data_IF_294821675185
#
_entry.id   IF_294821675185
#
_cell.length_a   1.000
_cell.length_b   1.000
_cell.length_c   1.000
_cell.angle_alpha   90.00
_cell.angle_beta   90.00
_cell.angle_gamma   90.00
#
_symmetry.space_group_name_H-M   'P 1'
#
loop_
_entity.id
_entity.type
_entity.pdbx_description
1 polymer ?
#
# COMPACT_ATOMS: atom_id res chain seq x y z
N UNK A 1 5.42 26.11 30.02
CA UNK A 1 5.49 26.15 28.95
C UNK A 1 7.45 26.45 28.94
N UNK A 2 7.94 25.40 28.80
CA UNK A 2 9.65 25.53 28.99
C UNK A 2 10.18 24.88 27.74
N UNK A 3 10.29 25.72 27.28
CA UNK A 3 11.43 25.34 25.62
C UNK A 3 12.47 24.46 26.09
N UNK A 4 12.76 23.45 25.80
CA UNK A 4 13.91 22.26 26.27
C UNK A 4 14.26 22.85 24.82
N UNK A 5 15.69 23.01 25.23
CA UNK A 5 16.23 23.62 23.81
C UNK A 5 16.56 22.22 23.23
N UNK A 6 16.79 21.94 22.20
CA UNK A 6 17.27 20.93 21.13
C UNK A 6 18.48 20.27 21.57
N UNK A 7 18.55 19.17 21.58
CA UNK A 7 19.48 18.56 21.81
C UNK A 7 20.68 18.62 21.13
N UNK A 8 22.03 19.06 21.04
CA UNK A 8 23.08 19.04 20.16
C UNK A 8 23.27 17.79 19.22
N UNK A 9 22.64 17.56 18.37
CA UNK A 9 23.16 16.51 17.20
C UNK A 9 24.46 16.38 17.22
N UNK A 10 24.99 14.74 17.42
CA UNK A 10 26.47 14.59 16.86
C UNK A 10 26.63 14.68 15.67
N UNK A 11 25.67 14.79 14.61
CA UNK A 11 25.89 15.50 13.07
C UNK A 11 25.11 16.81 12.74
N UNK A 12 25.18 17.38 12.26
CA UNK A 12 24.77 19.23 11.98
C UNK A 12 23.42 19.28 12.04
N UNK A 13 22.58 18.66 12.11
CA UNK A 13 20.88 18.79 12.17
C UNK A 13 20.71 17.71 12.82
N UNK A 14 19.14 18.04 13.38
CA UNK A 14 18.58 17.50 14.41
C UNK A 14 17.39 16.40 13.41
N UNK A 15 16.72 15.48 14.07
CA UNK A 15 15.48 15.25 13.41
C UNK A 15 14.04 15.90 13.25
N UNK A 16 13.85 16.67 14.39
CA UNK A 16 13.08 17.63 14.03
C UNK A 16 13.23 18.79 12.77
N UNK A 17 14.83 19.21 12.26
CA UNK A 17 15.06 19.49 11.71
C UNK A 17 14.86 19.21 9.86
N UNK A 18 15.12 18.15 9.90
CA UNK A 18 14.62 17.40 9.03
C UNK A 18 13.44 17.24 8.60
N UNK A 19 12.29 16.86 9.99
CA UNK A 19 11.24 16.53 9.47
C UNK A 19 10.28 18.28 8.86
N UNK A 20 11.11 18.94 9.25
CA UNK A 20 10.31 21.04 8.51
C UNK A 20 10.99 20.56 7.26
N UNK A 21 11.84 20.22 7.19
CA UNK A 21 12.22 20.34 5.54
C UNK A 21 11.21 19.49 4.76
N UNK A 22 10.23 18.55 5.08
CA UNK A 22 9.21 17.88 4.28
C UNK A 22 8.04 18.72 4.41
N UNK A 23 7.59 19.23 5.25
CA UNK A 23 6.43 20.17 5.46
C UNK A 23 6.11 21.38 4.58
N UNK A 24 7.47 21.85 4.15
CA UNK A 24 7.15 23.40 3.75
C UNK A 24 7.20 23.57 2.49
N UNK A 25 7.81 22.25 1.58
CA UNK A 25 8.02 22.12 0.11
C UNK A 25 7.36 22.99 -0.93
N UNK A 26 5.92 23.47 -0.70
CA UNK A 26 4.98 24.18 -1.05
C UNK A 26 5.16 26.04 -1.17
N UNK A 27 5.77 26.41 -0.30
CA UNK A 27 6.44 27.63 -0.37
C UNK A 27 7.15 28.37 -0.67
N UNK A 28 7.36 29.61 -1.02
CA UNK A 28 8.43 30.86 -1.50
C UNK A 28 9.60 30.74 -0.23
N UNK A 29 8.98 30.42 0.66
CA UNK A 29 10.35 30.57 1.36
C UNK A 29 10.27 29.10 2.39
N UNK A 30 11.59 27.99 1.80
CA UNK A 30 11.72 26.62 1.92
C UNK A 30 12.76 26.60 2.72
N UNK A 31 12.48 25.69 4.19
CA UNK A 31 13.52 25.62 4.68
C UNK A 31 14.64 24.92 4.32
N UNK A 32 14.45 23.89 3.58
CA UNK A 32 15.80 23.79 2.45
C UNK A 32 16.86 25.00 1.65
N UNK A 33 16.32 25.74 1.65
CA UNK A 33 17.08 26.94 0.98
C UNK A 33 17.77 27.62 1.75
N UNK A 34 17.16 27.90 3.32
CA UNK A 34 17.99 28.16 3.84
C UNK A 34 18.73 27.51 4.59
N UNK A 35 19.25 26.33 4.75
CA UNK A 35 20.12 24.95 5.16
C UNK A 35 21.17 25.32 3.74
N UNK A 36 20.74 26.36 2.63
CA UNK A 36 21.72 26.22 1.59
C UNK A 36 21.83 25.47 0.57
N UNK A 37 20.47 24.86 0.50
CA UNK A 37 20.37 23.85 -0.65
C UNK A 37 20.94 22.42 -0.24
N UNK A 38 20.91 21.81 -1.58
CA UNK A 38 21.12 20.42 -1.10
C UNK A 38 22.37 20.45 -0.66
N UNK A 39 23.32 21.12 -1.49
CA UNK A 39 24.96 21.05 -0.49
C UNK A 39 25.18 21.43 0.83
N UNK A 40 24.29 22.58 1.03
CA UNK A 40 24.23 22.63 2.73
C UNK A 40 23.82 21.61 3.35
N UNK A 41 22.72 20.82 2.87
CA UNK A 41 22.15 19.69 3.84
C UNK A 41 23.40 18.60 4.02
N UNK A 42 24.00 18.46 2.51
CA UNK A 42 24.87 17.16 2.36
C UNK A 42 26.08 17.28 3.52
N UNK A 43 26.64 18.98 3.66
CA UNK A 43 27.60 19.21 4.40
C UNK A 43 27.15 19.09 5.88
N UNK A 44 25.82 19.19 6.37
CA UNK A 44 25.16 18.98 7.56
C UNK A 44 25.23 17.67 8.28
N UNK A 45 25.24 16.78 7.55
CA UNK A 45 24.90 15.40 7.22
C UNK A 45 25.92 14.80 6.99
N UNK A 46 26.99 15.54 6.80
CA UNK A 46 28.33 14.61 6.47
C UNK A 46 28.50 13.75 5.43
N UNK A 47 27.79 14.13 4.69
CA UNK A 47 27.37 12.99 3.57
C UNK A 47 28.30 14.12 2.25
N UNK A 48 28.92 12.89 1.18
CA UNK A 48 29.53 13.09 0.00
C UNK A 48 28.13 12.58 -0.71
N UNK A 49 28.00 13.68 -1.78
CA UNK A 49 26.92 13.31 -2.53
C UNK A 49 27.26 12.05 -4.03
N UNK A 50 28.76 12.13 -4.17
CA UNK A 50 28.79 11.01 -5.55
C UNK A 50 29.58 10.26 -4.77
N UNK A 51 29.60 9.53 -3.42
CA UNK A 51 30.36 8.24 -2.85
C UNK A 51 29.54 8.20 -1.66
N UNK A 52 28.44 8.70 -1.50
CA UNK A 52 27.72 8.51 -0.22
C UNK A 52 28.30 8.81 1.26
N UNK A 53 27.93 7.86 1.88
CA UNK A 53 28.46 7.98 3.72
C UNK A 53 30.08 7.11 3.57
N UNK A 54 30.62 7.65 4.56
CA UNK A 54 32.20 6.97 4.78
C UNK A 54 31.97 5.93 5.31
N UNK A 55 33.18 4.55 4.56
CA UNK A 55 33.66 3.46 4.55
C UNK A 55 34.05 3.53 6.46
N UNK A 56 34.30 4.12 7.03
CA UNK A 56 34.60 4.55 8.33
C UNK A 56 33.17 4.54 9.06
N UNK A 57 31.58 5.29 8.93
CA UNK A 57 31.15 4.79 9.31
C UNK A 57 29.87 3.36 9.20
N UNK A 58 30.71 3.07 7.82
CA UNK A 58 30.00 1.57 8.15
C UNK A 58 30.87 0.64 8.93
N UNK A 59 31.95 0.31 9.13
CA UNK A 59 32.19 -0.48 10.02
C UNK A 59 32.08 -0.21 11.53
N UNK A 60 31.42 0.70 12.02
CA UNK A 60 30.99 0.94 13.65
C UNK A 60 29.31 0.93 13.23
N UNK A 61 28.91 0.11 12.02
CA UNK A 61 27.47 -0.25 11.52
C UNK A 61 26.60 0.96 11.52
N UNK A 62 26.85 2.13 11.29
CA UNK A 62 26.32 3.61 11.53
C UNK A 62 25.46 3.83 13.27
N UNK A 63 26.33 3.35 13.95
CA UNK A 63 25.66 3.23 15.23
C UNK A 63 25.02 4.42 16.10
N UNK A 64 25.62 5.54 15.42
CA UNK A 64 25.91 7.51 15.96
C UNK A 64 24.77 8.24 14.77
N UNK A 65 24.58 7.64 13.93
CA UNK A 65 23.41 7.84 12.91
C UNK A 65 22.11 7.28 13.39
N UNK A 66 22.02 6.10 13.74
CA UNK A 66 20.95 5.49 14.19
C UNK A 66 20.47 5.81 15.37
N UNK A 67 21.26 6.19 16.58
CA UNK A 67 20.83 7.07 18.05
C UNK A 67 20.33 8.40 17.55
N UNK A 68 20.84 8.61 16.56
CA UNK A 68 20.53 10.45 16.27
C UNK A 68 19.34 10.27 15.83
N UNK A 69 18.96 9.58 14.53
CA UNK A 69 17.66 9.86 13.85
C UNK A 69 16.94 9.04 13.73
N UNK A 70 17.08 7.45 14.59
CA UNK A 70 16.50 6.13 14.41
C UNK A 70 16.75 4.93 13.26
N UNK A 71 16.09 3.92 13.47
CA UNK A 71 16.34 3.12 12.70
C UNK A 71 15.18 3.07 11.63
N UNK A 72 15.66 2.74 9.94
CA UNK A 72 14.59 2.41 9.25
C UNK A 72 13.45 1.54 9.44
N UNK A 73 13.10 1.32 10.50
CA UNK A 73 11.99 0.17 10.72
C UNK A 73 10.51 0.81 11.52
N UNK A 74 9.98 0.41 10.60
CA UNK A 74 8.59 1.27 11.08
C UNK A 74 8.42 0.62 12.62
N UNK A 75 8.37 1.75 13.94
CA UNK A 75 7.89 0.95 15.05
C UNK A 75 6.42 0.72 15.01
N UNK A 76 6.07 -0.94 15.00
CA UNK A 76 5.07 -1.32 15.28
C UNK A 76 4.64 -0.47 16.46
N UNK A 77 3.26 -0.14 16.63
CA UNK A 77 2.68 0.50 17.78
C UNK A 77 2.77 -0.79 18.63
N UNK A 78 3.63 -0.26 19.79
CA UNK A 78 4.03 -1.47 20.71
C UNK A 78 2.72 -1.69 21.26
N UNK A 79 2.39 -3.05 21.32
CA UNK A 79 1.15 -3.87 21.11
C UNK A 79 0.63 -3.49 22.87
N UNK A 80 -0.26 -2.89 22.99
CA UNK A 80 -1.16 -2.99 24.57
C UNK A 80 -1.05 -4.64 24.67
N UNK A 81 -0.49 -4.96 26.14
CA UNK A 81 -0.71 -6.32 26.39
C UNK A 81 -2.33 -6.81 26.41
N UNK A 82 -2.07 -8.27 25.75
CA UNK A 82 -3.56 -8.87 26.06
C UNK A 82 -4.60 -8.72 26.71
N UNK A 83 -3.98 -8.25 27.79
CA UNK A 83 -5.01 -8.14 28.99
C UNK A 83 -5.53 -6.67 29.21
N UNK A 84 -4.91 -5.24 28.62
CA UNK A 84 -5.37 -4.25 28.47
C UNK A 84 -6.51 -4.31 27.06
N UNK A 85 -5.74 -5.13 26.21
CA UNK A 85 -7.38 -5.06 25.25
C UNK A 85 -8.40 -5.62 25.69
N UNK A 86 -8.67 -6.72 26.35
CA UNK A 86 -9.50 -7.19 27.45
C UNK A 86 -10.37 -6.02 28.48
N UNK A 87 -9.35 -4.91 29.53
CA UNK A 87 -9.79 -4.21 29.62
C UNK A 87 -10.77 -3.28 29.16
N UNK A 88 -9.39 -2.72 28.07
CA UNK A 88 -10.33 -1.60 27.10
C UNK A 88 -11.41 -2.22 26.36
N UNK A 89 -11.76 -3.06 25.81
CA UNK A 89 -12.78 -3.76 25.45
C UNK A 89 -14.54 -3.67 26.38
N UNK A 90 -14.24 -3.94 27.82
CA UNK A 90 -14.46 -3.59 29.24
C UNK A 90 -15.26 -2.31 29.23
N UNK A 91 -14.22 -1.22 28.91
CA UNK A 91 -14.60 0.53 28.85
C UNK A 91 -15.83 0.86 27.75
N UNK A 92 -16.60 0.03 27.05
CA UNK A 92 -17.37 0.25 26.08
C UNK A 92 -18.41 1.16 26.87
N UNK A 93 -18.87 2.25 26.35
CA UNK A 93 -19.60 2.97 26.47
C UNK A 93 -21.27 2.13 27.42
N UNK A 94 -21.75 1.36 26.14
CA UNK A 94 -22.68 0.65 26.61
C UNK A 94 -22.74 -0.30 27.90
N UNK A 95 -20.84 -1.07 28.26
CA UNK A 95 -21.40 -2.07 29.35
C UNK A 95 -21.27 -1.49 30.27
N UNK A 96 -20.57 -0.31 30.22
CA UNK A 96 -20.53 0.72 31.35
C UNK A 96 -22.00 1.33 31.81
N UNK A 97 -22.82 2.02 30.97
CA UNK A 97 -24.15 1.95 31.39
C UNK A 97 -24.81 0.73 31.96
N UNK A 98 -24.93 -0.32 31.36
CA UNK A 98 -25.55 -1.85 32.34
C UNK A 98 -25.11 -1.78 32.97
N UNK A 99 -23.54 -1.44 33.42
CA UNK A 99 -22.97 -1.80 34.99
C UNK A 99 -23.41 -1.16 35.93
N UNK A 100 -23.74 0.40 35.48
CA UNK A 100 -24.39 1.64 36.68
C UNK A 100 -25.75 1.38 36.70
N UNK A 101 -26.32 0.79 35.77
CA UNK A 101 -27.96 0.39 36.04
C UNK A 101 -27.99 -1.14 36.92
N UNK A 102 -27.20 -2.10 36.76
CA UNK A 102 -26.93 -3.25 38.02
C UNK A 102 -26.70 -2.71 38.44
N UNK A 103 -25.95 -2.23 39.29
CA UNK A 103 -24.95 -0.98 40.72
C UNK A 103 -26.48 -0.27 41.48
N UNK A 104 -27.09 -0.02 40.25
CA UNK A 104 -28.30 1.08 41.19
C UNK A 104 -29.39 0.44 41.12
N UNK A 105 -29.83 -0.99 40.33
CA UNK A 105 -30.56 -2.14 40.82
C UNK A 105 -30.25 -2.75 41.94
N UNK A 106 -29.01 -3.02 42.18
CA UNK A 106 -28.55 -3.71 43.54
C UNK A 106 -28.68 -3.24 44.66
N UNK A 107 -28.58 -1.93 44.55
CA UNK A 107 -28.80 -0.39 45.59
C UNK A 107 -30.06 -0.34 45.96
N UNK A 108 -31.28 -0.11 45.20
CA UNK A 108 -32.59 0.06 45.30
C UNK A 108 -32.95 -1.41 45.83
N UNK A 109 -32.67 -2.57 45.28
CA UNK A 109 -33.04 -3.71 45.71
C UNK A 109 -32.76 -4.25 47.16
N UNK A 110 -31.79 -3.75 47.09
CA UNK A 110 -31.34 -4.13 48.74
C UNK A 110 -31.74 -3.19 50.01
N UNK A 111 -32.25 -2.11 49.48
CA UNK A 111 -32.81 -1.46 50.56
C UNK A 111 -34.47 -1.42 51.01
N UNK A 112 -34.94 -1.87 49.87
CA UNK A 112 -36.40 -2.25 50.08
C UNK A 112 -36.36 -3.75 50.59
N UNK A 113 -35.82 -4.76 50.24
CA UNK A 113 -35.41 -6.16 50.40
C UNK A 113 -34.60 -7.13 50.89
N UNK A 114 -33.83 -6.53 52.41
CA UNK A 114 -32.65 -6.73 52.89
C UNK A 114 -32.30 -8.44 52.39
N UNK A 115 -33.52 -9.00 52.55
CA UNK A 115 -33.62 -10.70 52.58
C UNK A 115 -33.11 -11.10 50.54
N UNK A 116 -34.01 -10.30 49.79
CA UNK A 116 -34.32 -10.82 48.50
C UNK A 116 -33.52 -10.19 47.23
N UNK A 117 -33.84 -8.46 47.54
CA UNK A 117 -34.03 -7.70 46.42
C UNK A 117 -32.53 -7.37 45.98
N UNK A 118 -31.55 -7.77 46.77
CA UNK A 118 -30.27 -8.19 46.07
C UNK A 118 -30.10 -8.59 44.86
N UNK A 119 -31.01 -9.56 44.79
CA UNK A 119 -30.56 -10.74 43.49
C UNK A 119 -30.65 -10.89 42.28
N UNK A 120 -31.95 -9.37 41.98
CA UNK A 120 -31.97 -9.12 40.62
C UNK A 120 -30.75 -8.17 39.97
N UNK A 121 -30.28 -7.50 40.63
CA UNK A 121 -29.24 -6.57 40.32
C UNK A 121 -27.97 -7.06 40.06
N UNK A 122 -27.88 -8.20 41.22
CA UNK A 122 -26.70 -9.39 40.61
C UNK A 122 -26.65 -10.37 39.87
N UNK A 123 -27.94 -10.68 38.99
CA UNK A 123 -28.21 -11.32 38.10
C UNK A 123 -27.70 -10.71 36.91
N UNK A 124 -28.38 -9.00 36.73
CA UNK A 124 -27.69 -8.15 35.53
C UNK A 124 -26.34 -8.00 35.97
N UNK A 125 -25.40 -7.80 36.60
CA UNK A 125 -24.27 -7.50 36.83
C UNK A 125 -22.93 -9.01 36.35
N UNK A 126 -24.02 -10.25 36.92
CA UNK A 126 -23.35 -11.68 36.23
C UNK A 126 -23.51 -11.69 34.72
N UNK A 127 -24.82 -10.92 34.09
CA UNK A 127 -25.05 -11.04 32.72
C UNK A 127 -24.41 -10.00 31.84
N UNK A 128 -24.39 -8.92 32.31
CA UNK A 128 -23.06 -8.08 31.79
C UNK A 128 -21.71 -8.70 31.84
N UNK A 129 -20.79 -8.95 32.74
CA UNK A 129 -19.85 -9.36 32.86
C UNK A 129 -19.51 -10.78 31.84
N UNK A 130 -20.41 -11.62 31.56
CA UNK A 130 -20.57 -12.79 30.54
C UNK A 130 -20.17 -12.58 29.26
N UNK A 131 -21.43 -10.91 28.84
CA UNK A 131 -21.32 -10.97 27.49
C UNK A 131 -19.69 -10.02 27.56
N UNK A 132 -19.36 -9.05 28.40
CA UNK A 132 -18.16 -8.52 28.39
C UNK A 132 -17.22 -8.93 28.19
N UNK A 133 -17.37 -10.35 28.66
CA UNK A 133 -16.06 -11.32 28.53
C UNK A 133 -15.95 -11.76 27.08
N UNK A 134 -17.66 -11.75 26.70
CA UNK A 134 -17.44 -12.64 25.16
C UNK A 134 -17.20 -11.61 23.74
N UNK A 135 -17.35 -10.70 24.21
CA UNK A 135 -17.15 -9.37 23.50
C UNK A 135 -15.42 -9.10 23.67
N UNK A 136 -14.86 -9.67 24.54
CA UNK A 136 -13.59 -8.86 24.72
C UNK A 136 -13.06 -9.69 23.92
N UNK A 137 -13.18 -11.65 24.08
CA UNK A 137 -12.42 -12.54 23.71
C UNK A 137 -12.75 -12.68 21.84
N UNK A 138 -14.19 -12.47 21.68
CA UNK A 138 -13.96 -11.70 20.12
C UNK A 138 -13.47 -10.85 19.62
N UNK A 139 -13.03 -10.15 20.15
CA UNK A 139 -12.63 -8.57 19.96
C UNK A 139 -10.87 -8.95 19.46
N UNK A 140 -10.65 -9.79 20.81
CA UNK A 140 -8.87 -9.79 20.87
C UNK A 140 -8.83 -11.35 19.82
N UNK A 141 -9.44 -12.11 19.43
CA UNK A 141 -9.71 -12.91 17.96
C UNK A 141 -9.58 -12.13 17.02
N UNK A 142 -10.30 -11.00 16.75
CA UNK A 142 -10.05 -9.64 15.44
C UNK A 142 -8.80 -9.67 15.28
N UNK A 143 -8.73 -8.97 16.91
CA UNK A 143 -7.10 -8.07 16.88
C UNK A 143 -5.91 -9.27 16.08
N UNK A 144 -5.77 -10.40 16.38
CA UNK A 144 -4.91 -11.49 16.60
C UNK A 144 -4.91 -12.10 15.01
N UNK A 145 -6.09 -11.99 14.10
CA UNK A 145 -6.05 -12.51 12.95
C UNK A 145 -5.76 -10.97 12.22
N UNK A 146 -6.16 -9.81 12.39
CA UNK A 146 -5.16 -8.98 11.70
C UNK A 146 -3.94 -8.35 11.69
N UNK A 147 -3.08 -8.95 13.10
CA UNK A 147 -1.99 -8.38 12.92
C UNK A 147 -1.24 -10.16 12.51
N UNK A 148 -1.49 -10.99 12.57
CA UNK A 148 -1.49 -12.46 11.78
C UNK A 148 -1.24 -12.08 10.16
N UNK A 149 -2.40 -11.30 9.54
CA UNK A 149 -1.97 -10.99 8.30
C UNK A 149 -1.24 -9.28 7.88
N UNK A 150 -0.93 -8.70 8.88
CA UNK A 150 -0.21 -7.27 9.05
C UNK A 150 1.17 -7.96 9.02
N UNK A 151 2.12 -8.97 9.89
CA UNK A 151 3.31 -9.59 10.09
C UNK A 151 3.69 -10.19 8.83
N UNK A 152 2.82 -10.62 8.13
CA UNK A 152 3.16 -11.28 6.62
C UNK A 152 3.21 -10.33 5.82
N UNK A 153 3.22 -8.97 5.73
CA UNK A 153 3.02 -8.03 4.33
C UNK A 153 4.38 -7.07 4.48
N UNK A 154 4.98 -7.21 5.87
CA UNK A 154 5.92 -6.10 6.09
C UNK A 154 7.55 -7.02 5.57
N UNK A 155 7.19 -8.23 4.97
CA UNK A 155 8.79 -8.96 4.46
C UNK A 155 8.94 -7.97 2.89
N UNK A 156 9.26 -7.01 2.36
CA UNK A 156 9.86 -6.33 1.47
C UNK A 156 11.18 -5.58 1.02
N UNK A 157 12.15 -6.40 0.36
CA UNK A 157 13.41 -6.25 0.13
C UNK A 157 13.39 -4.93 -0.72
N UNK A 158 14.08 -3.91 -0.82
CA UNK A 158 14.61 -2.81 -1.75
C UNK A 158 16.27 -3.23 -2.23
N UNK A 159 16.29 -2.86 -3.39
CA UNK A 159 18.23 -2.46 -3.47
C UNK A 159 18.40 -1.36 -3.45
N UNK A 160 20.01 -1.21 -3.01
CA UNK A 160 20.79 0.05 -2.59
C UNK A 160 22.06 -0.22 -3.74
N UNK A 161 22.88 0.71 -4.05
CA UNK A 161 24.04 0.28 -4.83
C UNK A 161 24.62 -1.03 -4.65
N UNK A 162 24.88 -1.35 -3.37
CA UNK A 162 24.74 -2.54 -2.83
C UNK A 162 23.43 -2.94 -2.57
N UNK A 163 22.95 -4.74 -2.53
CA UNK A 163 21.45 -5.02 -1.97
C UNK A 163 21.49 -4.72 -0.84
N UNK A 164 21.20 -4.13 -0.07
CA UNK A 164 20.93 -3.67 1.44
C UNK A 164 19.74 -3.49 1.78
N UNK A 165 18.72 -4.44 2.75
CA UNK A 165 17.45 -4.71 2.77
C UNK A 165 17.15 -3.23 3.38
N UNK A 166 15.97 -3.04 3.17
CA UNK A 166 15.02 -2.00 2.92
C UNK A 166 15.33 -1.20 4.73
N UNK A 167 15.37 -2.22 5.99
CA UNK A 167 15.52 -1.74 7.19
C UNK A 167 16.76 -1.29 7.42
N UNK A 168 17.70 -1.39 6.90
CA UNK A 168 19.19 -0.99 7.18
C UNK A 168 19.58 0.52 6.66
N UNK A 169 19.03 1.00 5.59
CA UNK A 169 18.59 2.20 4.81
C UNK A 169 19.08 3.61 6.09
N UNK A 170 20.27 3.57 6.03
CA UNK A 170 20.52 4.94 7.32
C UNK A 170 19.84 6.60 6.40
N UNK A 171 19.81 7.34 7.36
CA UNK A 171 19.61 9.05 6.72
C UNK A 171 21.30 9.41 6.17
N UNK A 172 20.99 9.79 5.36
CA UNK A 172 22.50 10.21 4.45
C UNK A 172 23.08 9.34 3.14
N UNK A 173 22.73 7.98 3.17
CA UNK A 173 22.52 6.98 2.49
C UNK A 173 21.72 8.07 0.80
N UNK A 174 22.87 7.48 -0.09
CA UNK A 174 22.26 7.79 -1.53
C UNK A 174 21.52 6.20 -2.27
N UNK A 175 20.50 6.80 -2.57
CA UNK A 175 19.72 5.47 -3.29
C UNK A 175 19.97 5.99 -4.59
N UNK A 176 20.39 4.98 -5.49
CA UNK A 176 19.68 5.12 -7.13
C UNK A 176 18.48 4.11 -7.19
N UNK A 177 17.63 4.61 -8.01
CA UNK A 177 16.29 4.33 -8.06
C UNK A 177 16.03 3.79 -9.61
N UNK A 178 15.88 2.74 -9.92
CA UNK A 178 15.79 2.20 -11.58
C UNK A 178 13.98 2.57 -11.45
N UNK A 179 13.16 2.49 -12.45
CA UNK A 179 12.26 2.43 -13.19
C UNK A 179 11.52 1.31 -12.77
N UNK A 180 10.77 0.89 -11.78
CA UNK A 180 9.75 0.18 -10.79
C UNK A 180 10.15 -0.13 -9.57
N UNK A 181 11.35 0.76 -9.00
CA UNK A 181 11.47 0.51 -7.88
C UNK A 181 10.86 1.58 -6.57
N UNK A 182 10.84 0.96 -5.58
CA UNK A 182 10.16 1.41 -4.55
C UNK A 182 10.93 2.42 -4.14
N UNK A 183 10.53 3.60 -3.19
CA UNK A 183 11.18 4.72 -2.64
C UNK A 183 11.31 4.46 -0.53
N UNK A 184 12.50 3.88 -0.45
CA UNK A 184 12.47 2.96 1.12
C UNK A 184 12.05 4.31 1.81
N UNK A 185 12.17 5.35 1.82
CA UNK A 185 11.95 6.11 2.64
C UNK A 185 11.38 7.79 2.20
N UNK A 186 11.40 8.67 3.12
CA UNK A 186 11.64 10.25 2.54
C UNK A 186 13.31 10.85 1.87
N UNK A 187 12.98 11.27 0.55
CA UNK A 187 14.46 10.86 -0.46
C UNK A 187 14.22 12.87 -0.93
N UNK A 188 15.43 13.42 -0.84
CA UNK A 188 15.72 14.51 -1.16
C UNK A 188 16.31 14.31 -2.82
N UNK A 189 15.66 14.54 -3.75
CA UNK A 189 15.99 14.61 -5.10
C UNK A 189 17.34 15.16 -5.37
N UNK A 190 18.67 14.68 -5.86
CA UNK A 190 19.81 15.41 -5.85
C UNK A 190 20.46 15.16 -7.29
N UNK A 191 20.23 14.26 -7.99
CA UNK A 191 20.64 14.73 -9.37
C UNK A 191 19.32 13.36 -10.83
N UNK A 192 18.94 14.26 -11.61
CA UNK A 192 18.26 13.43 -12.60
C UNK A 192 17.26 13.81 -13.55
N UNK A 193 16.68 13.32 -14.66
CA UNK A 193 16.00 13.87 -15.29
C UNK A 193 14.09 14.24 -14.79
N UNK A 194 13.78 15.15 -14.28
CA UNK A 194 12.65 15.99 -14.18
C UNK A 194 11.51 14.35 -13.88
N UNK A 195 11.93 13.70 -12.37
CA UNK A 195 10.98 12.52 -12.22
C UNK A 195 9.31 12.93 -11.35
N UNK A 196 8.97 12.48 -12.73
CA UNK A 196 7.55 12.68 -13.09
C UNK A 196 6.94 11.86 -11.74
N UNK A 197 7.38 10.90 -11.05
CA UNK A 197 7.34 10.27 -10.08
C UNK A 197 6.68 10.60 -8.75
N UNK A 198 7.43 11.60 -8.22
CA UNK A 198 7.50 12.39 -7.72
C UNK A 198 6.02 13.18 -7.26
N UNK A 199 5.49 13.68 -7.78
CA UNK A 199 4.42 14.19 -8.56
C UNK A 199 3.04 13.31 -8.59
N UNK A 200 3.25 12.29 -8.58
CA UNK A 200 2.72 11.05 -8.81
C UNK A 200 2.13 10.29 -7.32
N UNK A 201 3.09 9.73 -6.52
CA UNK A 201 3.58 9.70 -5.26
C UNK A 201 2.88 10.61 -4.08
N UNK A 202 2.76 12.16 -4.89
CA UNK A 202 2.33 13.07 -3.74
C UNK A 202 0.45 13.12 -3.61
N UNK A 203 0.20 12.23 -4.95
CA UNK A 203 -1.66 11.99 -5.36
C UNK A 203 -2.10 10.89 -5.28
N UNK A 204 -0.95 10.05 -4.43
CA UNK A 204 -1.34 8.52 -4.45
C UNK A 204 -1.11 8.38 -2.95
N UNK A 205 -0.82 9.10 -2.00
CA UNK A 205 -1.41 9.91 -0.56
C UNK A 205 -2.97 9.69 -0.41
N UNK A 206 -3.73 8.78 -0.69
CA UNK A 206 -5.38 8.81 -0.36
C UNK A 206 -5.26 8.49 0.91
N UNK A 207 -6.27 9.15 2.17
CA UNK A 207 -6.77 8.17 3.39
C UNK A 207 -7.95 7.63 2.94
N UNK A 208 -7.21 6.38 3.60
CA UNK A 208 -7.89 4.80 3.12
C UNK A 208 -9.72 5.52 3.41
N UNK A 209 -10.50 5.35 2.72
CA UNK A 209 -11.39 5.64 2.52
C UNK A 209 -12.51 3.97 2.97
N UNK A 210 -13.40 4.65 4.03
CA UNK A 210 -14.42 3.46 4.30
C UNK A 210 -14.81 2.64 3.17
N UNK A 211 -15.14 1.39 3.12
CA UNK A 211 -16.23 0.04 2.05
C UNK A 211 -16.88 0.64 2.14
N UNK A 212 -17.79 0.72 0.68
CA UNK A 212 -19.28 0.65 0.58
C UNK A 212 -19.91 0.04 1.41
N UNK A 213 -19.65 -1.15 1.74
CA UNK A 213 -20.55 -2.28 2.73
C UNK A 213 -20.43 -1.40 3.80
N UNK A 214 -19.46 -1.01 4.62
CA UNK A 214 -19.19 -0.34 6.32
C UNK A 214 -19.77 0.29 6.31
N UNK A 215 -20.30 1.46 5.07
CA UNK A 215 -20.87 2.65 5.41
C UNK A 215 -22.32 2.25 5.38
N UNK A 216 -23.09 1.60 3.79
CA UNK A 216 -23.96 0.90 4.57
C UNK A 216 -24.61 0.38 5.72
N UNK A 217 -23.46 -0.31 6.38
CA UNK A 217 -23.46 -1.25 7.62
C UNK A 217 -23.94 -0.29 8.54
N UNK A 218 -23.26 0.85 8.65
CA UNK A 218 -23.22 1.71 9.47
C UNK A 218 -24.18 2.52 9.78
N UNK A 219 -25.03 2.85 8.18
CA UNK A 219 -26.39 3.66 8.08
C UNK A 219 -27.36 2.84 8.29
N UNK A 220 -27.16 1.49 8.46
CA UNK A 220 -28.74 0.13 8.92
C UNK A 220 -28.23 0.43 10.74
N UNK A 221 -27.01 0.45 11.09
CA UNK A 221 -26.59 0.55 12.47
C UNK A 221 -27.62 1.69 13.30
N UNK A 222 -27.06 2.79 12.76
CA UNK A 222 -27.65 4.02 12.61
C UNK A 222 -29.84 4.40 13.27
N UNK A 223 -29.81 3.23 12.46
CA UNK A 223 -31.40 3.04 11.57
C UNK A 223 -31.53 2.24 12.95
N UNK A 224 -31.53 0.90 13.26
CA UNK A 224 -31.37 0.26 14.42
C UNK A 224 -31.54 0.88 15.62
N UNK A 225 -30.10 1.55 16.01
CA UNK A 225 -30.02 2.29 17.17
C UNK A 225 -31.43 3.45 17.44
N UNK A 226 -31.32 4.59 16.31
CA UNK A 226 -32.47 5.82 16.49
C UNK A 226 -33.95 4.89 16.56
N UNK A 227 -34.22 3.86 16.22
CA UNK A 227 -35.75 2.99 16.20
C UNK A 227 -35.53 2.49 17.41
N UNK A 228 -34.49 1.98 18.36
CA UNK A 228 -34.53 1.32 19.20
C UNK A 228 -34.62 2.08 20.51
N UNK A 229 -34.04 3.19 20.46
CA UNK A 229 -34.08 4.28 21.22
C UNK A 229 -35.59 4.89 21.66
N UNK A 230 -35.96 5.08 20.41
CA UNK A 230 -37.37 5.69 20.06
C UNK A 230 -38.71 4.97 20.52
N UNK A 231 -38.66 3.40 20.07
CA UNK A 231 -38.78 2.56 21.37
C UNK A 231 -38.83 2.40 22.50
N UNK A 232 -37.52 2.38 23.04
CA UNK A 232 -37.51 2.44 24.55
C UNK A 232 -37.86 3.94 25.52
N UNK A 233 -38.19 4.28 24.86
CA UNK A 233 -38.21 6.32 25.47
C UNK A 233 -39.88 5.73 25.32
N UNK A 234 -40.55 5.52 24.03
CA UNK A 234 -42.45 5.18 23.72
C UNK A 234 -42.92 4.53 24.64
N UNK A 235 -42.10 2.89 25.02
CA UNK A 235 -42.40 1.97 26.44
C UNK A 235 -42.51 2.59 27.57
N UNK A 236 -41.71 3.22 28.23
CA UNK A 236 -41.05 4.11 29.17
C UNK A 236 -41.93 4.80 29.41
N UNK A 237 -42.56 5.87 28.28
CA UNK A 237 -43.82 6.96 29.09
C UNK A 237 -45.07 6.03 28.95
N UNK A 238 -45.46 5.43 28.15
CA UNK A 238 -46.47 4.39 27.86
C UNK A 238 -46.43 3.59 29.09
N UNK A 239 -45.34 3.13 29.58
CA UNK A 239 -45.86 2.33 31.39
C UNK A 239 -45.85 3.63 32.35
N UNK A 240 -45.00 4.52 32.63
CA UNK A 240 -45.26 5.89 33.43
C UNK A 240 -46.77 6.17 33.04
N UNK A 241 -47.52 6.61 31.97
CA UNK A 241 -48.88 6.97 31.70
C UNK A 241 -49.57 5.74 32.54
N UNK A 242 -49.59 4.45 32.34
CA UNK A 242 -50.67 3.63 32.33
C UNK A 242 -50.64 3.27 34.09
N UNK A 243 -49.50 3.63 34.73
CA UNK A 243 -49.31 3.72 36.29
C UNK A 243 -49.75 4.55 36.52
N UNK A 244 -49.77 6.11 35.68
CA UNK A 244 -50.55 7.48 36.33
C UNK A 244 -52.25 6.93 36.46
N UNK A 245 -52.10 6.27 35.69
CA UNK A 245 -53.77 6.21 35.39
C UNK A 245 -54.74 5.12 35.94
N UNK A 246 -53.38 4.23 36.85
CA UNK A 246 -53.94 3.38 37.66
C UNK A 246 -54.66 4.19 38.87
N UNK A 247 -53.33 4.69 39.43
CA UNK A 247 -52.79 5.24 40.39
C UNK A 247 -54.59 6.10 40.55
N UNK A 248 -54.18 7.05 39.50
CA UNK A 248 -56.20 8.25 39.65
C UNK A 248 -56.93 7.12 39.86
N UNK A 249 -57.47 6.06 38.97
CA UNK A 249 -58.63 5.35 39.00
C UNK A 249 -58.78 4.38 39.91
N UNK A 250 -57.73 3.78 40.93
CA UNK A 250 -58.13 3.00 41.94
C UNK A 250 -57.99 4.03 43.40
N UNK A 251 -57.66 5.38 43.48
CA UNK A 251 -57.45 6.06 44.73
C UNK A 251 -57.17 5.32 45.89
N UNK A 252 -56.25 4.25 45.54
CA UNK A 252 -55.34 3.92 46.91
C UNK A 252 -54.07 4.98 46.55
N UNK A 253 -54.07 5.17 47.85
CA UNK A 253 -52.95 5.90 48.02
C UNK A 253 -51.90 5.07 48.33
N UNK A 254 -51.54 4.28 46.82
CA UNK A 254 -49.89 3.08 47.31
C UNK A 254 -48.99 3.95 48.23
N UNK A 255 -48.35 3.32 49.02
CA UNK A 255 -47.16 3.65 49.72
C UNK A 255 -46.47 4.30 48.67
N UNK A 256 -45.61 5.53 49.03
CA UNK A 256 -44.39 5.77 47.72
C UNK A 256 -43.06 5.36 47.79
N UNK A 257 -43.15 4.47 48.11
CA UNK A 257 -42.10 2.84 48.05
C UNK A 257 -42.67 1.88 47.05
N UNK A 258 -43.66 1.55 46.73
CA UNK A 258 -44.48 1.15 45.79
C UNK A 258 -44.61 1.73 44.13
N UNK A 259 -44.63 2.66 44.52
CA UNK A 259 -44.50 3.49 43.08
C UNK A 259 -42.70 3.73 42.45
N UNK A 260 -42.16 3.55 43.48
CA UNK A 260 -40.46 4.09 43.14
C UNK A 260 -39.75 2.12 42.76
N UNK A 261 -40.55 1.41 42.75
CA UNK A 261 -40.21 0.31 42.60
C UNK A 261 -40.96 -0.13 41.03
N UNK A 262 -42.07 0.32 40.69
CA UNK A 262 -42.61 0.26 39.38
C UNK A 262 -41.97 1.40 38.29
N UNK A 263 -41.25 2.68 38.86
CA UNK A 263 -40.87 3.41 37.89
C UNK A 263 -39.25 2.94 37.85
N UNK A 264 -38.69 2.29 38.27
CA UNK A 264 -37.38 1.33 38.53
C UNK A 264 -37.49 0.17 37.29
N UNK A 265 -38.73 -0.51 37.40
CA UNK A 265 -38.80 -1.93 36.41
C UNK A 265 -38.79 -1.32 34.99
N UNK A 266 -40.12 0.22 34.92
CA UNK A 266 -40.00 0.90 33.58
C UNK A 266 -38.40 1.47 33.05
N UNK A 267 -37.72 1.47 33.69
CA UNK A 267 -36.31 1.84 33.81
C UNK A 267 -35.31 0.77 32.95
N UNK A 268 -35.35 0.08 33.89
CA UNK A 268 -35.26 -1.05 33.48
C UNK A 268 -35.19 -1.85 31.86
N UNK A 269 -36.96 -1.89 31.77
CA UNK A 269 -37.48 -2.51 30.67
C UNK A 269 -36.83 -1.05 29.42
N UNK A 270 -36.60 -0.06 29.85
CA UNK A 270 -36.24 0.76 28.73
C UNK A 270 -35.03 0.29 28.28
N UNK A 271 -34.02 0.41 29.19
CA UNK A 271 -32.45 -0.22 29.33
C UNK A 271 -31.99 -1.58 28.55
N UNK A 272 -33.02 -2.80 28.83
CA UNK A 272 -32.57 -3.70 28.10
C UNK A 272 -32.91 -3.71 26.72
N UNK A 273 -34.35 -3.01 26.22
CA UNK A 273 -34.25 -2.49 24.88
C UNK A 273 -33.55 -1.92 23.93
N UNK A 274 -33.02 -0.64 24.96
CA UNK A 274 -31.74 -0.15 24.50
C UNK A 274 -30.46 -1.12 23.76
N UNK A 275 -30.15 -2.01 24.82
CA UNK A 275 -28.80 -3.34 24.96
C UNK A 275 -29.65 -3.94 23.70
N UNK A 276 -30.74 -4.62 23.70
CA UNK A 276 -31.10 -5.16 22.56
C UNK A 276 -31.01 -4.86 20.83
N UNK A 277 -31.12 -3.26 21.12
CA UNK A 277 -31.46 -2.67 20.12
C UNK A 277 -30.03 -2.67 19.53
N UNK A 278 -28.27 -2.46 20.44
CA UNK A 278 -27.22 -2.75 19.54
C UNK A 278 -26.63 -3.81 19.08
N UNK A 279 -26.59 -4.03 17.91
CA UNK A 279 -26.46 -5.19 16.71
C UNK A 279 -24.43 -5.21 17.33
N UNK A 280 -24.05 -5.69 18.21
CA UNK A 280 -22.66 -5.74 18.49
C UNK A 280 -22.00 -6.95 17.56
N UNK A 281 -22.90 -7.86 17.56
CA UNK A 281 -22.10 -9.19 16.60
C UNK A 281 -22.30 -8.63 15.17
N UNK A 282 -22.56 -8.19 14.78
CA UNK A 282 -23.13 -7.37 13.09
C UNK A 282 -21.74 -7.13 13.01
N UNK A 283 -21.14 -6.08 13.10
CA UNK A 283 -19.35 -5.73 12.54
C UNK A 283 -18.23 -6.59 12.83
N UNK A 284 -18.63 -7.70 13.62
CA UNK A 284 -17.96 -8.91 13.87
C UNK A 284 -18.17 -10.41 12.72
N UNK A 285 -19.41 -10.31 12.93
CA UNK A 285 -19.46 -11.53 11.33
C UNK A 285 -18.97 -11.41 10.40
N UNK A 286 -19.18 -10.20 9.74
CA UNK A 286 -18.47 -9.19 8.61
C UNK A 286 -17.17 -9.57 8.56
N UNK A 287 -16.46 -9.41 9.62
CA UNK A 287 -14.72 -9.34 9.86
C UNK A 287 -14.57 -10.89 9.27
N UNK A 288 -15.24 -11.40 10.28
CA UNK A 288 -14.71 -13.03 10.47
C UNK A 288 -14.97 -13.30 8.99
N UNK A 289 -16.71 -13.36 8.64
CA UNK A 289 -16.47 -14.16 7.25
C UNK A 289 -15.73 -13.84 5.58
N UNK A 290 -15.19 -11.75 6.32
CA UNK A 290 -14.22 -11.34 4.99
C UNK A 290 -13.14 -11.73 5.55
N UNK A 291 -12.40 -12.32 6.86
CA UNK A 291 -11.03 -13.04 7.06
C UNK A 291 -10.97 -14.25 6.57
N UNK A 292 -11.53 -15.37 6.50
CA UNK A 292 -11.84 -16.14 6.62
C UNK A 292 -11.85 -16.66 4.82
N UNK A 293 -12.43 -15.67 3.99
CA UNK A 293 -12.48 -15.97 2.39
C UNK A 293 -11.24 -14.98 1.81
N UNK A 294 -10.41 -14.41 2.84
CA UNK A 294 -8.70 -13.84 2.69
C UNK A 294 -7.94 -15.03 2.46
N UNK A 295 -8.13 -15.72 3.35
CA UNK A 295 -6.99 -16.74 4.22
C UNK A 295 -7.60 -18.32 2.62
N UNK A 296 -8.82 -18.31 2.32
CA UNK A 296 -9.00 -19.16 1.34
C UNK A 296 -8.68 -18.75 -0.30
N UNK A 297 -8.86 -17.57 -0.73
CA UNK A 297 -8.11 -16.92 -2.07
C UNK A 297 -6.91 -17.09 -1.83
N UNK A 298 -6.17 -17.16 -0.92
CA UNK A 298 -4.56 -17.26 -0.64
C UNK A 298 -4.76 -18.68 -0.55
N UNK A 299 -5.09 -19.33 -0.53
CA UNK A 299 -4.92 -20.85 -0.57
C UNK A 299 -5.14 -21.66 -2.10
N UNK A 300 -6.27 -21.29 -2.63
CA UNK A 300 -6.83 -21.83 -3.97
C UNK A 300 -6.20 -21.45 -5.09
N UNK A 301 -5.34 -19.77 -5.18
CA UNK A 301 -5.36 -19.18 -6.29
C UNK A 301 -3.94 -18.44 -6.03
N UNK A 302 -3.18 -18.60 -5.02
CA UNK A 302 -1.81 -17.43 -4.61
C UNK A 302 -2.45 -16.24 -4.24
N UNK A 303 -3.44 -15.71 -4.53
CA UNK A 303 -3.95 -14.22 -4.44
C UNK A 303 -3.52 -13.55 -3.13
N UNK A 304 -2.83 -12.97 -3.21
CA UNK A 304 -2.29 -12.42 -1.51
C UNK A 304 -3.04 -10.94 -2.05
N UNK A 305 -4.04 -10.70 -0.94
CA UNK A 305 -4.52 -9.49 -0.42
C UNK A 305 -4.26 -8.75 0.47
N UNK A 306 -3.76 -7.49 0.01
CA UNK A 306 -3.23 -6.53 1.06
C UNK A 306 -4.18 -5.96 2.03
N UNK A 307 -5.09 -5.76 1.42
CA UNK A 307 -5.83 -5.46 2.65
C UNK A 307 -7.48 -5.77 2.24
N UNK A 308 -8.04 -6.06 3.57
CA UNK A 308 -9.08 -7.11 3.95
C UNK A 308 -10.34 -6.54 2.88
N UNK A 309 -10.53 -4.89 3.29
CA UNK A 309 -11.47 -4.25 2.57
C UNK A 309 -11.52 -4.01 0.88
N UNK A 310 -10.28 -4.86 0.65
CA UNK A 310 -10.07 -4.56 -0.92
C UNK A 310 -11.46 -5.76 -1.60
N UNK A 311 -11.15 -7.12 -0.70
CA UNK A 311 -12.47 -8.02 -0.81
C UNK A 311 -13.61 -7.61 -1.07
N UNK A 312 -13.81 -6.64 -0.75
CA UNK A 312 -15.54 -6.42 -1.01
C UNK A 312 -15.71 -5.74 -2.25
N UNK A 313 -14.55 -4.33 -1.77
CA UNK A 313 -15.11 -3.52 -3.37
C UNK A 313 -14.63 -4.11 -4.73
N UNK A 314 -13.86 -5.32 -4.96
CA UNK A 314 -13.54 -6.21 -5.92
C UNK A 314 -14.73 -6.82 -6.33
N UNK A 315 -15.52 -7.16 -5.38
CA UNK A 315 -16.76 -7.87 -5.22
C UNK A 315 -18.10 -6.75 -6.49
N UNK A 316 -18.06 -5.53 -5.86
CA UNK A 316 -18.91 -4.39 -6.45
C UNK A 316 -18.50 -3.45 -7.70
N UNK A 317 -17.05 -4.31 -8.44
CA UNK A 317 -16.23 -3.79 -9.70
C UNK A 317 -17.52 -3.79 -10.71
N UNK A 318 -17.61 -2.71 -11.62
CA UNK A 318 -18.47 -2.22 -13.14
C UNK A 318 -17.66 -2.15 -13.92
N UNK A 319 -16.68 -1.89 -13.54
CA UNK A 319 -15.52 -1.29 -14.58
C UNK A 319 -14.08 -1.71 -14.21
N UNK A 320 -13.19 -2.79 -14.93
CA UNK A 320 -11.80 -2.95 -14.83
C UNK A 320 -11.01 -2.04 -15.85
N UNK A 321 -10.40 -1.52 -15.18
CA UNK A 321 -9.30 -0.56 -15.99
C UNK A 321 -8.02 -1.49 -16.31
N UNK A 322 -7.36 -2.23 -16.79
CA UNK A 322 -6.16 -3.16 -16.88
C UNK A 322 -5.52 -2.43 -17.65
N UNK A 323 -4.27 -2.50 -17.38
CA UNK A 323 -2.83 -1.93 -18.25
C UNK A 323 -2.82 -2.86 -19.04
N UNK A 324 -2.27 -2.81 -20.24
CA UNK A 324 -2.01 -3.79 -21.88
C UNK A 324 -0.54 -4.50 -21.03
N UNK A 325 0.68 -3.84 -20.75
CA UNK A 325 1.70 -4.09 -20.91
C UNK A 325 2.26 -4.68 -19.24
N UNK A 326 1.98 -6.36 -19.61
CA UNK A 326 2.62 -6.97 -18.04
C UNK A 326 1.41 -7.16 -17.26
N UNK A 327 0.19 -6.97 -17.79
CA UNK A 327 -0.85 -7.19 -16.88
C UNK A 327 -1.89 -8.50 -18.23
N UNK A 328 -2.28 -7.81 -19.29
CA UNK A 328 -3.03 -8.53 -20.38
C UNK A 328 -1.95 -9.42 -21.45
N UNK A 329 -0.69 -8.94 -21.15
CA UNK A 329 0.19 -9.36 -22.32
C UNK A 329 1.32 -9.82 -21.22
N UNK A 330 2.37 -10.93 -21.47
CA UNK A 330 3.11 -11.33 -20.83
C UNK A 330 4.25 -10.38 -20.32
N UNK A 331 4.33 -9.37 -20.60
CA UNK A 331 5.64 -8.61 -21.15
C UNK A 331 6.51 -9.23 -21.79
N UNK A 332 6.83 -9.98 -22.78
CA UNK A 332 7.73 -10.90 -23.17
C UNK A 332 7.76 -11.21 -24.65
N UNK A 333 8.30 -10.06 -25.13
CA UNK A 333 8.38 -9.21 -26.73
C UNK A 333 8.80 -10.67 -27.98
N UNK A 334 7.79 -10.89 -28.27
CA UNK A 334 8.25 -12.36 -29.76
C UNK A 334 8.23 -11.90 -31.13
N UNK A 335 8.92 -12.30 -31.87
CA UNK A 335 9.19 -12.16 -33.33
C UNK A 335 8.10 -12.98 -33.97
N UNK A 336 7.33 -12.09 -34.51
CA UNK A 336 5.89 -12.93 -34.79
C UNK A 336 6.33 -13.13 -36.66
N UNK A 337 6.67 -12.01 -37.16
CA UNK A 337 7.12 -12.19 -38.64
C UNK A 337 8.46 -11.33 -39.24
N UNK A 338 8.62 -12.07 -40.36
CA UNK A 338 9.91 -10.73 -40.70
C UNK A 338 10.09 -10.76 -41.91
N UNK A 339 10.43 -9.79 -42.13
CA UNK A 339 10.03 -9.07 -43.87
C UNK A 339 11.81 -9.03 -44.38
N UNK A 340 11.90 -10.02 -45.10
CA UNK A 340 13.59 -9.82 -45.92
C UNK A 340 13.21 -10.11 -47.46
N UNK A 341 13.83 -8.69 -48.19
CA UNK A 341 14.34 -9.55 -49.52
C UNK A 341 14.90 -10.75 -49.52
N UNK A 342 14.58 -11.77 -49.83
CA UNK A 342 15.10 -13.50 -49.82
C UNK A 342 16.42 -13.61 -50.32
N UNK A 343 17.18 -14.46 -49.27
CA UNK A 343 18.43 -14.99 -49.96
C UNK A 343 19.80 -14.67 -49.13
N UNK A 344 19.39 -13.63 -48.64
CA UNK A 344 21.06 -13.43 -47.60
C UNK A 344 20.76 -12.25 -46.41
N UNK A 345 20.44 -12.66 -45.61
CA UNK A 345 20.14 -11.66 -44.33
C UNK A 345 20.21 -12.17 -43.27
N UNK A 346 20.35 -13.28 -42.71
CA UNK A 346 20.57 -13.74 -41.89
C UNK A 346 21.47 -13.60 -40.72
N UNK A 347 22.97 -13.33 -41.48
CA UNK A 347 23.77 -12.73 -40.98
C UNK A 347 24.02 -11.60 -40.25
N UNK A 348 23.36 -10.63 -41.26
CA UNK A 348 23.46 -9.14 -41.01
C UNK A 348 22.33 -8.91 -39.38
N UNK A 349 21.13 -9.59 -39.15
CA UNK A 349 19.90 -9.88 -38.30
C UNK A 349 20.53 -10.77 -37.50
N UNK A 350 21.81 -11.25 -37.27
CA UNK A 350 22.56 -11.84 -36.37
C UNK A 350 23.41 -10.67 -35.76
N UNK A 351 24.17 -10.28 -36.73
CA UNK A 351 25.05 -8.67 -35.68
C UNK A 351 24.37 -8.08 -34.98
N UNK A 352 22.89 -8.09 -35.73
CA UNK A 352 22.47 -7.19 -34.83
C UNK A 352 21.79 -7.50 -33.53
N UNK A 353 21.04 -8.62 -33.74
CA UNK A 353 20.50 -9.84 -32.57
C UNK A 353 21.80 -10.22 -31.30
N UNK A 354 23.12 -10.09 -32.21
CA UNK A 354 24.15 -10.27 -30.72
C UNK A 354 24.61 -9.50 -30.30
N UNK A 355 24.14 -8.31 -30.73
CA UNK A 355 24.99 -6.81 -29.81
C UNK A 355 23.86 -6.88 -28.53
N UNK A 356 23.45 -7.07 -28.17
CA UNK A 356 22.09 -6.60 -27.02
C UNK A 356 22.16 -7.93 -25.90
N UNK A 357 22.21 -7.15 -24.75
CA UNK A 357 22.14 -7.82 -23.62
C UNK A 357 21.04 -8.41 -22.32
N UNK A 358 20.16 -7.45 -23.40
CA UNK A 358 19.00 -7.79 -22.54
C UNK A 358 17.47 -8.31 -22.86
N UNK A 359 17.13 -9.63 -22.03
CA UNK A 359 16.28 -10.59 -22.54
C UNK A 359 15.10 -9.99 -23.10
N UNK A 360 14.23 -9.16 -21.89
CA UNK A 360 13.29 -8.35 -21.48
C UNK A 360 12.50 -7.52 -22.58
N UNK A 361 13.74 -6.98 -23.50
CA UNK A 361 13.28 -5.97 -24.54
C UNK A 361 13.24 -6.52 -25.81
N UNK A 362 12.82 -5.70 -26.97
CA UNK A 362 12.57 -5.62 -27.99
C UNK A 362 13.70 -6.32 -28.94
N UNK A 363 14.99 -6.38 -27.93
CA UNK A 363 16.08 -6.67 -28.88
C UNK A 363 15.93 -8.57 -28.59
N UNK A 364 15.85 -8.91 -27.17
CA UNK A 364 15.40 -9.88 -26.79
C UNK A 364 14.85 -10.82 -27.19
N UNK A 365 13.50 -10.44 -27.83
CA UNK A 365 13.14 -10.84 -28.54
C UNK A 365 13.56 -11.60 -29.83
N UNK A 366 14.12 -10.76 -30.67
CA UNK A 366 15.23 -10.74 -31.62
C UNK A 366 15.80 -12.31 -31.56
N UNK A 367 16.61 -12.15 -29.83
CA UNK A 367 17.96 -13.23 -29.67
C UNK A 367 17.11 -14.41 -29.64
N UNK A 368 16.22 -14.77 -29.23
CA UNK A 368 15.40 -15.69 -28.60
C UNK A 368 14.79 -16.19 -30.19
N UNK A 369 14.32 -15.53 -31.45
CA UNK A 369 14.25 -16.12 -32.51
C UNK A 369 14.96 -16.26 -32.81
N UNK A 370 16.64 -15.88 -32.76
CA UNK A 370 17.56 -16.31 -33.65
C UNK A 370 17.85 -17.79 -33.19
N UNK A 371 17.91 -17.99 -31.94
CA UNK A 371 17.99 -18.97 -30.75
C UNK A 371 16.81 -20.28 -31.39
N UNK A 372 15.89 -19.85 -31.36
CA UNK A 372 14.74 -20.68 -32.33
C UNK A 372 15.21 -21.12 -33.39
N UNK A 373 15.70 -20.73 -34.33
CA UNK A 373 16.00 -20.96 -35.65
C UNK A 373 17.14 -21.44 -35.95
N UNK A 374 18.44 -22.03 -34.54
CA UNK A 374 19.14 -22.73 -34.40
C UNK A 374 20.47 -21.97 -34.96
N UNK A 375 20.33 -20.76 -34.63
CA UNK A 375 21.86 -20.34 -35.23
C UNK A 375 22.59 -19.88 -33.66
N UNK A 376 23.71 -20.11 -33.79
CA UNK A 376 24.41 -20.12 -33.20
C UNK A 376 24.98 -18.27 -32.91
N UNK A 377 24.65 -17.82 -32.22
CA UNK A 377 25.16 -16.50 -31.87
C UNK A 377 25.98 -15.83 -31.18
N UNK A 378 26.41 -17.07 -30.29
CA UNK A 378 27.26 -16.51 -29.28
C UNK A 378 28.84 -16.57 -30.18
N UNK A 379 28.81 -17.11 -30.96
CA UNK A 379 30.56 -17.35 -32.22
C UNK A 379 30.35 -15.80 -32.77
N UNK A 380 29.80 -15.49 -33.25
CA UNK A 380 29.14 -14.49 -34.17
C UNK A 380 29.36 -12.97 -32.74
N UNK A 381 28.80 -13.19 -31.94
CA UNK A 381 29.30 -12.23 -30.55
C UNK A 381 30.85 -12.23 -29.97
N UNK A 382 31.11 -13.38 -30.00
CA UNK A 382 32.86 -13.01 -30.04
C UNK A 382 33.85 -12.67 -30.36
N UNK A 383 33.51 -12.87 -32.15
CA UNK A 383 34.05 -13.09 -33.34
C UNK A 383 33.93 -11.38 -33.51
N UNK A 384 32.87 -10.80 -33.19
CA UNK A 384 32.87 -9.03 -33.64
C UNK A 384 32.75 -8.25 -32.63
N UNK A 385 32.16 -8.80 -31.65
CA UNK A 385 32.16 -7.64 -30.77
C UNK A 385 33.28 -7.63 -29.35
N UNK A 386 34.84 -7.55 -29.68
CA UNK A 386 35.73 -7.22 -29.37
C UNK A 386 36.67 -5.87 -30.07
N UNK A 387 36.19 -4.74 -29.79
CA UNK A 387 36.64 -3.62 -30.00
C UNK A 387 38.43 -3.50 -29.81
N UNK A 388 39.13 -3.11 -30.57
CA UNK A 388 40.53 -3.06 -30.06
C UNK A 388 40.39 -1.31 -29.55
N UNK A 389 40.28 -1.04 -27.95
CA UNK A 389 39.88 -0.30 -26.98
C UNK A 389 38.49 -0.04 -26.17
N UNK A 390 37.99 -1.29 -26.31
CA UNK A 390 36.50 -1.17 -25.72
C UNK A 390 35.36 -0.63 -25.57
N UNK A 391 35.12 0.67 -26.55
CA UNK A 391 34.15 1.53 -26.62
C UNK A 391 33.11 1.13 -27.53
N UNK A 392 32.06 0.99 -26.98
CA UNK A 392 30.82 0.29 -27.90
C UNK A 392 29.78 1.62 -27.75
N UNK A 393 29.45 1.70 -28.83
CA UNK A 393 28.16 2.77 -28.87
C UNK A 393 26.78 2.44 -28.54
N UNK A 394 26.39 2.73 -27.21
CA UNK A 394 24.83 2.28 -27.03
C UNK A 394 23.94 2.87 -28.04
N UNK A 395 22.76 1.91 -28.17
CA UNK A 395 21.86 2.59 -29.06
C UNK A 395 21.26 3.86 -28.07
N UNK A 396 21.36 4.59 -29.18
CA UNK A 396 20.39 6.17 -28.94
C UNK A 396 19.51 6.13 -29.38
N UNK A 397 18.03 6.58 -28.05
CA UNK A 397 16.80 6.93 -28.37
C UNK A 397 16.77 8.07 -29.58
N UNK A 398 17.34 9.13 -29.00
CA UNK A 398 17.31 10.30 -30.36
C UNK A 398 17.47 10.04 -31.71
N UNK A 399 18.89 9.28 -31.77
CA UNK A 399 19.30 8.76 -32.97
C UNK A 399 18.85 7.54 -33.95
N UNK A 400 18.12 6.67 -32.81
CA UNK A 400 17.95 5.49 -33.46
C UNK A 400 18.66 4.86 -34.02
N UNK A 401 20.01 4.85 -33.45
CA UNK A 401 21.45 4.21 -34.51
C UNK A 401 22.10 3.05 -33.63
N UNK A 402 22.96 2.57 -33.91
CA UNK A 402 24.05 2.02 -32.99
C UNK A 402 25.25 1.47 -33.60
N UNK A 403 26.59 1.76 -33.82
CA UNK A 403 27.54 1.50 -34.29
C UNK A 403 28.24 0.12 -33.52
N UNK A 404 28.81 -0.90 -34.96
CA UNK A 404 29.24 -1.91 -34.36
C UNK A 404 31.01 -1.93 -35.17
N UNK A 405 31.40 -2.27 -34.54
CA UNK A 405 32.67 -2.82 -35.50
C UNK A 405 33.33 -3.70 -35.61
N UNK A 406 33.70 -3.96 -36.80
CA UNK A 406 33.74 -5.34 -37.65
C UNK A 406 35.74 -5.64 -37.64
N UNK A 407 36.04 -6.57 -37.57
CA UNK A 407 37.18 -7.20 -37.57
C UNK A 407 38.62 -6.61 -38.35
N UNK A 408 37.84 -6.88 -39.87
CA UNK A 408 38.56 -5.77 -40.68
C UNK A 408 38.30 -4.42 -41.03
N UNK A 409 38.77 -3.71 -39.79
CA UNK A 409 38.58 -2.37 -39.36
C UNK A 409 37.77 -1.80 -39.66
N UNK A 410 36.64 -1.88 -40.51
CA UNK A 410 35.95 -0.81 -40.88
C UNK A 410 34.41 -0.46 -39.94
N UNK A 411 33.78 0.44 -39.66
CA UNK A 411 32.64 0.39 -39.09
C UNK A 411 31.06 0.07 -39.41
N UNK A 412 30.20 -0.47 -39.13
CA UNK A 412 29.00 -0.89 -39.89
C UNK A 412 28.17 0.49 -38.64
N UNK A 413 27.33 0.91 -39.21
CA UNK A 413 26.27 1.41 -38.53
C UNK A 413 25.05 1.06 -38.96
N UNK A 414 23.94 0.38 -37.83
CA UNK A 414 23.02 0.09 -37.44
C UNK A 414 21.78 1.04 -37.31
N UNK A 415 20.96 0.71 -37.92
CA UNK A 415 19.74 1.66 -37.53
C UNK A 415 18.06 1.07 -37.04
N UNK A 416 17.71 1.22 -35.90
CA UNK A 416 16.81 0.34 -35.42
C UNK A 416 15.58 1.42 -35.12
N UNK A 417 13.91 1.10 -35.33
CA UNK A 417 13.22 2.06 -34.60
C UNK A 417 11.58 1.89 -35.79
N UNK A 418 10.81 2.14 -35.55
CA UNK A 418 9.68 2.48 -36.25
C UNK A 418 9.80 2.67 -38.05
N UNK A 419 9.48 1.54 -38.58
CA UNK A 419 9.43 1.32 -39.61
C UNK A 419 9.56 2.85 -40.83
N UNK A 420 8.30 3.82 -40.25
CA UNK A 420 8.27 4.91 -41.18
C UNK A 420 9.43 5.63 -40.97
N UNK A 421 10.10 5.39 -39.95
CA UNK A 421 10.95 6.64 -39.58
C UNK A 421 12.28 6.33 -40.10
N UNK A 422 12.22 4.88 -39.84
CA UNK A 422 13.56 3.98 -40.42
C UNK A 422 13.88 4.61 -41.80
N UNK A 423 12.49 4.22 -42.65
CA UNK A 423 12.30 4.26 -44.15
C UNK A 423 12.79 5.39 -44.96
N UNK A 424 12.40 6.66 -44.15
CA UNK A 424 12.70 8.10 -44.35
C UNK A 424 13.77 8.33 -44.68
N UNK A 425 15.19 7.66 -44.11
CA UNK A 425 16.80 7.83 -44.26
C UNK A 425 17.06 6.85 -44.97
N UNK A 426 16.01 6.09 -45.57
CA UNK A 426 16.83 5.27 -46.58
C UNK A 426 16.39 5.46 -47.98
N UNK A 427 18.17 5.49 -48.69
CA UNK A 427 18.15 5.74 -49.72
C UNK A 427 18.21 4.94 -50.82
N UNK A 428 18.29 3.92 -50.11
CA UNK A 428 18.90 2.52 -50.78
C UNK A 428 18.18 1.36 -50.46
N UNK A 429 17.65 0.19 -51.39
CA UNK A 429 17.33 -1.51 -50.63
C UNK A 429 18.21 -2.33 -51.38
N UNK A 430 18.81 -3.90 -50.42
CA UNK A 430 19.18 -4.53 -50.78
C UNK A 430 18.25 -5.57 -51.48
N UNK A 431 18.91 -5.97 -52.47
CA UNK A 431 18.11 -6.88 -53.43
C UNK A 431 18.78 -8.66 -52.94
N UNK A 432 17.85 -9.04 -53.47
CA UNK A 432 18.88 -10.99 -53.32
C UNK A 432 19.92 -11.15 -53.54
N UNK A 433 20.45 -10.37 -54.72
CA UNK A 433 21.78 -10.53 -55.28
C UNK A 433 22.79 -9.38 -54.45
N UNK A 434 22.14 -9.12 -53.27
CA UNK A 434 22.87 -8.01 -52.95
C UNK A 434 23.47 -6.68 -53.42
N UNK A 435 22.69 -6.64 -54.80
CA UNK A 435 22.70 -5.17 -55.13
C UNK A 435 21.71 -4.26 -54.87
N UNK A 436 22.23 -2.78 -54.57
CA UNK A 436 21.66 -1.74 -53.89
C UNK A 436 20.89 -1.58 -55.28
N UNK A 437 19.68 -1.02 -54.68
CA UNK A 437 18.54 -0.71 -55.37
C UNK A 437 18.21 0.72 -54.91
N UNK A 438 18.12 1.98 -55.83
CA UNK A 438 17.40 3.01 -55.12
C UNK A 438 15.63 3.09 -55.02
N UNK A 439 14.86 3.18 -54.05
CA UNK A 439 14.11 3.55 -53.51
C UNK A 439 13.10 4.51 -53.91
N UNK A 440 12.75 4.24 -54.55
CA UNK A 440 11.51 4.93 -55.85
C UNK A 440 9.87 5.08 -54.65
N UNK A 441 9.83 6.08 -54.74
CA UNK A 441 7.94 6.30 -53.90
C UNK A 441 7.32 5.10 -54.30
N UNK A 442 7.26 4.74 -55.40
CA UNK A 442 6.37 3.07 -55.61
C UNK A 442 6.39 2.25 -54.73
N UNK A 443 7.96 2.12 -54.30
CA UNK A 443 7.91 0.63 -53.79
C UNK A 443 8.08 0.97 -52.47
N UNK A 444 8.15 1.65 -52.29
CA UNK A 444 7.57 2.65 -50.08
C UNK A 444 6.05 2.31 -50.22
N UNK A 445 5.51 3.08 -51.54
CA UNK A 445 3.65 2.81 -51.17
C UNK A 445 3.21 1.08 -51.01
N UNK A 446 3.99 0.59 -51.93
CA UNK A 446 4.02 -1.08 -51.59
C UNK A 446 4.34 -1.90 -50.47
N UNK A 447 4.77 -1.23 -50.02
CA UNK A 447 5.92 -1.65 -48.38
C UNK A 447 4.89 -1.20 -47.24
N UNK A 448 4.08 -0.28 -47.57
CA UNK A 448 2.91 -0.26 -46.45
C UNK A 448 1.81 -0.62 -46.70
N UNK A 449 1.74 -1.09 -47.79
CA UNK A 449 0.02 -1.58 -48.22
C UNK A 449 0.56 -3.28 -47.57
N UNK A 450 1.50 -3.95 -47.67
CA UNK A 450 1.80 -5.15 -47.35
C UNK A 450 2.43 -5.17 -46.03
N UNK A 451 2.48 -3.90 -45.19
CA UNK A 451 2.79 -4.15 -43.61
C UNK A 451 1.55 -4.01 -42.44
N UNK A 452 0.34 -3.16 -43.38
CA UNK A 452 -0.80 -3.34 -42.55
C UNK A 452 -1.62 -4.77 -42.49
#
# INVERSE_FOLDING_TARGET
MTKVAPARSVLGITKDGLRNINVDQMMESNALADLGGIDGLAKKLCVNLDFGLSSNEASQGFADRRSAFGANLFQDTPSTSDLALVFETLKDTTILVLLAAAIASTITGSIEDPRRGWTEGVTIMIAVLLVGLVSATSNYAKEKQFRALSAKNDEFTSRCYDAVLVTDINVGDIIVLENGDRIPGDAVFVRGQDSRWGRIKSKLIRAERPTPLKDKLEDMVKIIRYGGIFVAVATMLVTILLLQCIKVSTQIWVNAIFVGWTDCIAFIIGVTIIVVAIPEGLPLAVTISLSYWTKKMLLDHNLRIRVLAACETMGNVTSICSDKTGTLTENRMTVVSLWVSHGAPLLDALEIGASFLDELSVNGALLLWLQSCKVAYASVRAAHFKPPGGHMFSFSSERKTMIIWRPNGTYRLFSKGAAGIVLERCSTMLTFQRTEVLLSPSTLHNFFMCCR
#
